data_IF_802433612318
#
_entry.id   IF_802433612318
#
_cell.length_a   1.000
_cell.length_b   1.000
_cell.length_c   1.000
_cell.angle_alpha   90.00
_cell.angle_beta   90.00
_cell.angle_gamma   90.00
#
_symmetry.space_group_name_H-M   'P 1'
#
loop_
_entity.id
_entity.type
_entity.pdbx_description
1 polymer ?
#
# COMPACT_ATOMS: atom_id res chain seq x y z
N UNK A 1 1.71 -1.88 12.59
CA UNK A 1 0.47 -2.88 13.27
C UNK A 1 -0.79 -2.53 12.42
N UNK A 2 -1.62 -3.28 12.76
CA UNK A 2 -3.40 -2.81 12.33
C UNK A 2 -3.65 -1.27 12.12
N UNK A 3 -3.64 -0.89 13.51
CA UNK A 3 -4.09 0.40 14.01
C UNK A 3 -2.80 1.17 13.16
N UNK A 4 -2.09 1.18 12.92
CA UNK A 4 -1.22 2.14 12.38
C UNK A 4 -1.39 2.39 10.76
N UNK A 5 -2.27 1.05 10.07
CA UNK A 5 -2.51 0.80 8.96
C UNK A 5 -3.98 1.83 8.89
N UNK A 6 -4.78 1.56 9.70
CA UNK A 6 -6.35 2.13 9.77
C UNK A 6 -6.27 3.81 9.67
N UNK A 7 -5.13 4.61 11.01
CA UNK A 7 -4.73 5.65 10.78
C UNK A 7 -4.46 6.18 9.75
N UNK A 8 -3.15 5.57 9.12
CA UNK A 8 -2.76 6.13 7.44
C UNK A 8 -3.36 6.08 6.36
N UNK A 9 -3.89 5.03 6.30
CA UNK A 9 -4.86 4.20 4.96
C UNK A 9 -6.16 4.72 4.89
N UNK A 10 -6.80 4.82 5.89
CA UNK A 10 -8.42 5.03 6.15
C UNK A 10 -8.95 6.23 6.43
N UNK A 11 -9.88 7.15 6.03
CA UNK A 11 -10.22 8.10 6.14
C UNK A 11 -11.44 8.26 7.25
N UNK A 12 -11.66 8.86 8.33
CA UNK A 12 -12.32 8.55 9.27
C UNK A 12 -13.96 7.86 9.06
N UNK A 13 -14.39 8.36 8.32
CA UNK A 13 -15.64 7.83 7.62
C UNK A 13 -15.74 6.44 7.20
N UNK A 14 -14.68 5.30 7.20
CA UNK A 14 -14.51 4.73 6.73
C UNK A 14 -14.98 3.34 7.79
N UNK A 15 -15.50 3.50 8.60
CA UNK A 15 -16.07 2.49 9.83
C UNK A 15 -14.87 1.13 10.17
N UNK A 16 -13.93 1.52 9.95
CA UNK A 16 -12.50 0.14 9.44
C UNK A 16 -11.90 0.80 11.14
N UNK A 17 -11.29 -0.20 11.98
CA UNK A 17 -11.03 -0.50 13.37
C UNK A 17 -9.81 -1.65 12.76
N UNK A 18 -8.45 -1.03 13.78
CA UNK A 18 -7.67 -2.16 13.58
C UNK A 18 -7.97 -3.90 13.67
N UNK A 19 -9.21 -3.76 14.32
CA UNK A 19 -9.23 -5.23 14.43
C UNK A 19 -9.77 -5.94 13.00
N UNK A 20 -10.18 -5.06 12.32
CA UNK A 20 -10.71 -5.56 10.93
C UNK A 20 -9.38 -6.22 9.99
N UNK A 21 -8.23 -5.25 10.17
CA UNK A 21 -7.11 -5.06 9.46
C UNK A 21 -6.32 -6.58 10.14
N UNK A 22 -6.16 -7.84 8.73
CA UNK A 22 -5.50 -8.73 9.37
C UNK A 22 -3.80 -8.47 8.88
N UNK A 23 -3.21 -9.32 9.82
CA UNK A 23 -1.79 -8.76 9.78
C UNK A 23 -0.94 -9.56 8.74
N UNK A 24 -1.85 -10.41 8.24
CA UNK A 24 -1.64 -11.47 7.20
C UNK A 24 -1.58 -10.54 5.84
N UNK A 25 -2.74 -9.84 5.63
CA UNK A 25 -2.88 -8.75 4.70
C UNK A 25 -1.86 -7.95 4.56
N UNK A 26 -1.66 -7.06 5.76
CA UNK A 26 -0.25 -6.62 6.20
C UNK A 26 0.76 -6.89 5.13
N UNK A 27 1.08 -7.96 5.60
CA UNK A 27 1.94 -9.10 5.32
C UNK A 27 2.11 -9.19 3.85
N UNK A 28 1.12 -10.09 3.20
CA UNK A 28 1.33 -9.99 2.17
C UNK A 28 1.59 -8.45 0.98
N UNK A 29 1.15 -7.61 1.69
CA UNK A 29 1.20 -5.87 1.06
C UNK A 29 2.14 -6.17 0.65
N UNK A 30 3.31 -5.84 2.26
CA UNK A 30 4.29 -5.99 2.20
C UNK A 30 5.41 -6.71 1.48
N UNK A 31 5.09 -8.26 0.93
CA UNK A 31 5.91 -8.71 0.51
C UNK A 31 6.14 -8.36 -1.12
N UNK A 32 4.33 -7.92 -1.69
CA UNK A 32 4.03 -7.74 -2.75
C UNK A 32 4.43 -6.25 -3.45
N UNK A 33 4.65 -5.45 -2.26
CA UNK A 33 4.49 -4.38 -2.98
C UNK A 33 5.74 -3.35 -2.23
N UNK A 34 6.45 -3.58 -1.31
CA UNK A 34 7.77 -3.17 -0.50
C UNK A 34 8.55 -3.62 -0.44
N UNK A 35 8.84 -4.62 -0.47
CA UNK A 35 10.04 -6.00 -0.65
C UNK A 35 10.71 -6.06 -2.11
N UNK A 36 10.19 -6.22 -3.12
CA UNK A 36 9.87 -6.28 -4.44
C UNK A 36 11.13 -4.81 -5.01
N UNK A 37 10.81 -3.49 -4.10
CA UNK A 37 11.37 -2.11 -4.43
C UNK A 37 12.50 -2.15 -3.57
N UNK A 38 12.50 -2.43 -2.15
CA UNK A 38 13.57 -1.68 -1.45
C UNK A 38 14.53 -3.19 -0.85
N UNK A 39 13.77 -4.22 -1.06
CA UNK A 39 14.70 -5.86 -0.58
C UNK A 39 14.98 -6.24 1.00
N UNK A 40 15.00 -6.97 1.21
CA UNK A 40 15.03 -7.81 2.45
C UNK A 40 16.09 -6.83 3.58
N UNK A 41 16.34 -6.84 3.11
CA UNK A 41 18.26 -5.93 4.06
C UNK A 41 17.50 -4.45 4.26
N UNK A 42 16.76 -3.63 3.60
CA UNK A 42 16.51 -2.33 3.98
C UNK A 42 15.52 -2.71 4.59
N UNK A 43 14.10 -3.46 4.22
CA UNK A 43 13.29 -3.69 5.24
C UNK A 43 13.39 -3.97 6.81
N UNK A 44 14.56 -4.85 6.55
CA UNK A 44 15.14 -5.39 8.40
C UNK A 44 15.79 -4.21 8.83
N UNK A 45 16.30 -3.14 7.83
CA UNK A 45 16.40 -2.00 8.72
C UNK A 45 15.62 -0.73 9.18
N UNK A 46 13.96 -1.02 8.41
CA UNK A 46 13.19 -0.12 8.76
C UNK A 46 12.65 -0.89 10.12
N UNK A 47 12.85 -2.06 10.23
CA UNK A 47 12.36 -2.81 11.24
C UNK A 47 13.14 -2.37 12.79
N UNK A 48 14.23 -2.29 12.59
CA UNK A 48 15.47 -1.79 13.68
C UNK A 48 14.85 -0.36 14.24
N UNK A 49 14.17 0.40 13.01
CA UNK A 49 13.96 1.62 13.10
C UNK A 49 15.31 2.56 12.92
N UNK A 50 15.73 1.91 11.41
CA UNK A 50 16.65 3.22 11.04
C UNK A 50 15.70 3.76 10.23
N UNK A 51 16.23 4.75 9.44
CA UNK A 51 15.37 5.34 8.26
C UNK A 51 14.08 6.05 8.86
N UNK A 52 13.61 6.04 10.08
CA UNK A 52 12.51 6.96 10.57
C UNK A 52 11.76 7.51 10.07
N UNK A 53 12.26 8.34 9.26
CA UNK A 53 11.60 9.86 8.39
C UNK A 53 10.82 9.37 7.32
N UNK A 54 12.01 8.05 6.75
CA UNK A 54 11.54 7.50 4.97
C UNK A 54 10.41 6.94 5.76
N UNK A 55 10.62 5.95 6.69
CA UNK A 55 9.30 4.99 6.71
C UNK A 55 8.18 5.58 7.11
N UNK A 56 8.22 6.56 7.91
CA UNK A 56 6.97 6.99 8.37
C UNK A 56 6.24 8.54 7.85
N UNK A 57 7.24 8.64 6.41
CA UNK A 57 6.74 9.71 5.44
C UNK A 57 6.34 9.05 4.28
N UNK A 58 7.36 7.89 4.10
CA UNK A 58 6.52 7.20 2.52
C UNK A 58 5.87 5.89 2.51
N UNK A 59 7.04 5.26 2.99
CA UNK A 59 6.65 3.74 3.07
C UNK A 59 5.43 3.33 4.01
N UNK A 60 5.69 4.02 5.21
CA UNK A 60 4.35 3.35 6.01
C UNK A 60 2.89 4.04 5.19
N UNK A 61 2.87 5.15 5.16
CA UNK A 61 1.60 5.29 4.18
C UNK A 61 1.35 4.70 2.64
N UNK A 62 1.99 4.61 2.28
CA UNK A 62 1.80 3.90 1.03
C UNK A 62 1.33 2.51 1.31
N UNK A 63 2.47 1.47 2.46
CA UNK A 63 1.95 -0.44 2.62
C UNK A 63 0.51 0.04 3.25
N UNK A 64 -0.10 1.22 4.08
CA UNK A 64 -1.38 1.88 4.59
C UNK A 64 -2.20 1.64 3.13
N UNK A 65 -1.97 2.24 2.00
CA UNK A 65 -2.80 2.56 0.99
C UNK A 65 -2.55 0.85 0.09
N UNK A 66 -1.91 0.57 -0.14
CA UNK A 66 -1.77 -1.38 -0.45
C UNK A 66 -2.39 -1.91 0.32
N UNK A 67 -2.67 -1.94 1.98
CA UNK A 67 -3.55 -2.92 2.49
C UNK A 67 -4.94 -2.27 2.15
N UNK A 68 -5.46 -1.12 2.17
CA UNK A 68 -6.44 -0.72 2.56
C UNK A 68 -7.16 -1.47 0.61
N UNK A 69 -6.26 -1.39 -0.46
CA UNK A 69 -6.21 -1.72 -1.89
C UNK A 69 -6.92 -3.19 -1.66
N UNK A 70 -5.92 -4.01 -0.94
CA UNK A 70 -6.46 -5.29 -0.64
C UNK A 70 -7.59 -5.77 -0.17
N UNK A 71 -7.97 -4.75 0.48
CA UNK A 71 -9.10 -4.89 1.58
C UNK A 71 -10.46 -4.33 0.53
N UNK A 72 -10.64 -3.69 0.29
CA UNK A 72 -11.43 -3.07 -0.85
C UNK A 72 -12.93 -4.65 -1.22
N UNK A 73 -12.14 -5.12 -1.92
CA UNK A 73 -12.69 -6.16 -2.56
C UNK A 73 -14.20 -7.13 -1.27
N UNK A 74 -13.08 -7.32 -0.42
CA UNK A 74 -13.89 -7.72 1.13
C UNK A 74 -14.50 -6.92 1.94
N UNK A 75 -14.17 -5.76 1.95
CA UNK A 75 -15.26 -4.62 2.09
C UNK A 75 -16.68 -4.66 1.46
N UNK A 76 -16.62 -4.23 0.06
CA UNK A 76 -17.39 -4.76 -0.95
C UNK A 76 -18.88 -5.65 -0.26
N UNK A 77 -17.65 -7.03 -0.41
CA UNK A 77 -18.77 -7.78 -0.13
C UNK A 77 -19.57 -7.95 0.55
N UNK A 78 -18.60 -7.51 2.05
CA UNK A 78 -19.56 -7.35 3.05
C UNK A 78 -20.73 -6.25 3.09
N UNK A 79 -20.44 -5.64 2.68
CA UNK A 79 -21.21 -4.21 2.43
C UNK A 79 -22.68 -4.97 1.41
N UNK A 80 -22.47 -5.67 0.62
CA UNK A 80 -23.31 -6.06 -0.24
C UNK A 80 -23.97 -7.41 0.77
N UNK A 81 -23.61 -7.95 1.18
CA UNK A 81 -24.03 -9.03 2.30
C UNK A 81 -25.08 -8.55 3.38
N UNK A 82 -24.34 -7.20 4.04
CA UNK A 82 -25.49 -6.53 4.86
C UNK A 82 -25.99 -5.56 3.94
N UNK A 83 -26.15 -5.26 2.79
CA UNK A 83 -27.05 -4.07 2.28
C UNK A 83 -28.26 -5.55 1.96
N UNK A 84 -27.91 -6.48 0.79
CA UNK A 84 -29.03 -7.68 0.67
C UNK A 84 -30.01 -7.87 1.58
N UNK A 85 -29.67 -7.72 3.17
CA UNK A 85 -30.09 -8.05 4.14
C UNK A 85 -31.13 -6.71 4.71
N UNK A 86 -30.34 -5.34 4.84
CA UNK A 86 -30.69 -3.97 4.76
C UNK A 86 -31.65 -3.92 3.51
N UNK A 87 -32.29 -4.42 3.06
CA UNK A 87 -32.72 -4.73 1.51
C UNK A 87 -33.65 -2.78 1.09
N UNK A 88 -32.50 -2.24 0.14
CA UNK A 88 -33.46 -0.61 -0.25
C UNK A 88 -32.95 -0.18 0.92
N UNK A 89 -31.78 0.27 1.52
CA UNK A 89 -31.28 1.34 1.83
C UNK A 89 -30.74 2.22 0.97
N UNK A 90 -31.29 3.42 0.58
CA UNK A 90 -30.88 4.30 -0.12
C UNK A 90 -29.25 5.20 0.73
N UNK A 91 -28.70 5.05 -0.36
CA UNK A 91 -27.32 5.63 0.08
C UNK A 91 -25.98 4.68 0.66
N UNK A 92 -26.75 3.16 0.80
CA UNK A 92 -26.21 2.21 1.55
C UNK A 92 -25.83 1.10 0.63
N UNK A 93 -25.77 1.90 -1.32
CA UNK A 93 -25.82 0.26 -2.49
C UNK A 93 -24.37 0.38 -1.74
N UNK A 94 -24.14 -0.83 -2.14
CA UNK A 94 -22.91 -1.73 -2.59
C UNK A 94 -22.14 -1.02 -3.56
N UNK A 95 -20.63 -0.32 -3.27
CA UNK A 95 -19.99 -0.03 -3.98
C UNK A 95 -20.16 -1.14 -5.41
N UNK A 96 -19.90 -0.69 -6.37
CA UNK A 96 -19.98 -1.15 -7.95
C UNK A 96 -18.29 -2.02 -8.23
N UNK A 97 -18.68 -2.63 -8.59
CA UNK A 97 -17.20 -3.63 -9.33
C UNK A 97 -16.52 -2.19 -9.88
N UNK A 98 -16.96 -1.57 -11.03
CA UNK A 98 -16.10 -0.50 -11.15
C UNK A 98 -15.82 0.72 -10.02
N UNK A 99 -16.78 1.12 -8.92
CA UNK A 99 -16.34 2.13 -8.23
C UNK A 99 -15.30 1.30 -7.05
N UNK A 100 -15.04 0.06 -6.87
CA UNK A 100 -14.34 -0.81 -6.27
C UNK A 100 -12.82 -0.47 -6.94
N UNK A 101 -12.94 -0.90 -8.23
CA UNK A 101 -11.98 -1.01 -9.16
C UNK A 101 -11.21 0.32 -9.53
N UNK A 102 -11.83 1.38 -9.43
CA UNK A 102 -11.68 2.80 -9.41
C UNK A 102 -11.02 3.40 -8.52
N UNK A 103 -11.35 2.83 -7.30
CA UNK A 103 -10.78 3.35 -5.82
C UNK A 103 -9.55 2.32 -5.47
N UNK A 104 -9.23 1.21 -5.76
CA UNK A 104 -8.03 0.48 -5.84
C UNK A 104 -6.87 1.05 -6.61
N UNK A 105 -7.31 1.39 -8.23
CA UNK A 105 -5.99 1.99 -8.79
C UNK A 105 -5.87 3.85 -8.10
N UNK A 106 -6.91 4.39 -7.46
CA UNK A 106 -6.50 5.79 -6.69
C UNK A 106 -5.78 5.29 -5.83
N UNK A 107 -5.90 4.22 -5.11
CA UNK A 107 -5.09 4.04 -3.98
C UNK A 107 -3.51 3.52 -4.12
N UNK A 108 -3.64 2.35 -5.56
CA UNK A 108 -2.12 2.09 -5.92
C UNK A 108 -1.46 3.20 -6.17
N UNK A 109 -2.32 4.23 -7.27
CA UNK A 109 -1.61 5.32 -7.67
C UNK A 109 -0.79 5.92 -6.87
N UNK A 110 -1.62 6.56 -5.39
CA UNK A 110 -1.16 7.35 -4.31
C UNK A 110 0.37 6.42 -3.61
N UNK A 111 -0.33 5.18 -3.63
CA UNK A 111 1.25 4.43 -2.96
C UNK A 111 2.37 4.78 -3.75
N UNK A 112 2.08 4.26 -5.28
CA UNK A 112 3.61 4.06 -5.95
C UNK A 112 3.94 5.29 -5.93
N UNK A 113 3.36 6.64 -5.87
CA UNK A 113 4.00 8.07 -5.45
C UNK A 113 4.91 8.16 -3.96
N UNK A 114 4.42 7.73 -3.51
CA UNK A 114 5.01 7.52 -2.24
C UNK A 114 6.42 7.40 -2.35
N UNK A 115 6.16 5.84 -3.07
CA UNK A 115 7.33 4.30 -2.97
C UNK A 115 8.53 5.44 -3.80
N UNK A 116 7.77 5.79 -5.03
CA UNK A 116 8.62 6.62 -5.95
C UNK A 116 9.57 8.00 -5.16
N UNK A 117 9.34 8.37 -4.24
CA UNK A 117 9.62 9.84 -3.72
C UNK A 117 10.40 9.15 -2.89
N UNK A 118 10.12 8.05 -2.09
CA UNK A 118 11.29 7.39 -0.99
C UNK A 118 12.27 7.01 -2.13
N UNK A 119 12.10 6.38 -3.64
CA UNK A 119 13.21 5.33 -3.78
C UNK A 119 14.12 6.56 -4.42
N UNK A 120 13.75 8.04 -4.77
CA UNK A 120 14.20 8.82 -5.48
C UNK A 120 15.13 9.66 -3.92
N UNK A 121 14.56 9.83 -3.03
CA UNK A 121 15.58 10.07 -1.68
C UNK A 121 16.47 9.09 -1.70
N UNK A 122 16.16 7.74 -1.26
CA UNK A 122 17.46 6.74 -1.21
C UNK A 122 18.80 7.27 -2.49
N UNK A 123 18.09 7.05 -3.81
CA UNK A 123 19.06 6.92 -4.79
C UNK A 123 19.63 8.41 -5.24
N UNK A 124 19.24 9.52 -4.61
CA UNK A 124 20.27 10.64 -4.66
C UNK A 124 21.00 10.65 -3.21
N UNK A 125 21.13 10.20 -2.41
CA UNK A 125 22.31 9.57 -1.41
C UNK A 125 22.61 8.34 -1.36
N UNK A 126 23.30 7.58 -2.25
CA UNK A 126 23.31 6.01 -2.08
C UNK A 126 23.89 5.21 -0.91
N UNK A 127 24.77 6.64 -0.40
CA UNK A 127 25.82 6.32 0.81
C UNK A 127 25.11 6.11 2.16
N UNK A 128 23.71 6.63 2.51
CA UNK A 128 23.40 7.04 3.58
C UNK A 128 22.23 6.19 3.59
N UNK A 129 21.92 5.15 2.71
CA UNK A 129 21.35 3.55 2.65
C UNK A 129 22.34 2.47 1.86
N UNK A 130 22.99 2.33 2.84
CA UNK A 130 23.97 0.92 1.85
C UNK A 130 22.82 -0.26 1.69
N UNK A 131 22.10 -0.59 2.37
CA UNK A 131 20.96 -1.38 2.17
C UNK A 131 20.04 -1.66 1.44
N UNK A 132 20.39 -0.56 0.43
CA UNK A 132 19.20 -0.30 -0.74
C UNK A 132 20.13 -0.98 -2.16
N UNK A 133 19.48 -1.64 -3.06
CA UNK A 133 20.01 -1.28 -4.20
C UNK A 133 19.50 -1.45 -5.65
N UNK A 134 19.91 -0.08 -6.63
CA UNK A 134 19.08 0.52 -7.37
C UNK A 134 19.00 -1.04 -8.54
N UNK A 135 19.77 -1.58 -8.61
CA UNK A 135 19.58 -3.29 -9.37
C UNK A 135 18.85 -4.07 -9.37
N UNK A 136 17.88 -4.04 -7.93
CA UNK A 136 17.34 -5.03 -7.43
C UNK A 136 16.09 -4.34 -6.81
N UNK A 137 15.37 -2.92 -7.60
CA UNK A 137 14.64 -2.95 -7.49
C UNK A 137 13.54 -2.76 -8.75
N UNK A 138 12.31 -3.49 -8.79
CA UNK A 138 11.38 -4.05 -9.80
C UNK A 138 11.10 -2.93 -10.80
N UNK A 139 10.93 -1.48 -9.99
CA UNK A 139 10.70 -0.27 -10.82
C UNK A 139 11.57 0.11 -11.46
N UNK A 140 12.79 -0.09 -11.29
CA UNK A 140 13.89 0.44 -12.22
C UNK A 140 14.27 -0.78 -13.13
N UNK A 141 14.25 -2.20 -13.00
CA UNK A 141 13.57 -3.15 -13.58
C UNK A 141 13.09 -3.11 -15.23
N UNK A 142 11.74 -2.70 -14.77
CA UNK A 142 10.51 -2.52 -15.33
C UNK A 142 10.56 -0.96 -16.06
N UNK A 143 11.42 -0.68 -16.04
CA UNK A 143 12.03 0.95 -16.63
C UNK A 143 12.90 0.72 -17.94
N UNK A 144 14.10 -0.10 -17.64
CA UNK A 144 14.88 0.01 -18.49
C UNK A 144 13.99 -1.37 -19.67
N UNK A 145 13.25 -2.39 -19.28
CA UNK A 145 12.85 -3.32 -19.74
C UNK A 145 11.92 -2.40 -20.84
N UNK A 146 11.10 -1.77 -20.49
CA UNK A 146 9.89 -0.85 -21.51
C UNK A 146 11.12 0.36 -21.89
N UNK A 147 12.14 0.60 -22.11
CA UNK A 147 12.85 1.73 -22.71
C UNK A 147 13.90 0.85 -23.39
N UNK A 148 13.78 -0.12 -23.07
CA UNK A 148 14.32 -1.07 -24.52
C UNK A 148 13.48 -1.85 -25.57
N UNK A 149 12.51 -1.80 -25.12
CA UNK A 149 10.93 -2.98 -25.66
C UNK A 149 10.90 -0.96 -26.80
N UNK A 150 11.15 0.27 -26.39
CA UNK A 150 10.47 1.18 -26.99
C UNK A 150 11.64 1.51 -27.98
#
# INVERSE_FOLDING_TARGET
>A
SPDEVVELGFEPLDHITGENVSRITIGVAQERFIEPVFGGEMIEAFVRGDYADLLEGYVAPALALYVKMLMLPMMALRVSAGGVVRGGVEGLDCATDMEVQQTQRKNSSQAQQLIRQAVRIIEQSPETYPEYSAGRNILNRCRIEGGVIL
#
